data_IF_750328832215
#
_entry.id   IF_750328832215
#
_cell.length_a   1.000
_cell.length_b   1.000
_cell.length_c   1.000
_cell.angle_alpha   90.00
_cell.angle_beta   90.00
_cell.angle_gamma   90.00
#
_symmetry.space_group_name_H-M   'P 1'
#
loop_
_entity.id
_entity.type
_entity.pdbx_description
1 polymer ?
#
# COMPACT_ATOMS: atom_id res chain seq x y z
N UNK A 1 -0.45 12.61 -26.84
CA UNK A 1 -1.20 11.40 -26.37
C UNK A 1 -2.32 11.27 -25.73
N UNK A 2 -3.41 11.05 -25.85
CA UNK A 2 -4.63 10.78 -24.74
C UNK A 2 -4.51 9.31 -24.40
N UNK A 3 -4.99 9.09 -22.80
CA UNK A 3 -5.44 7.63 -22.79
C UNK A 3 -6.48 7.52 -23.72
N UNK A 4 -6.14 6.37 -24.45
CA UNK A 4 -7.45 5.40 -25.15
C UNK A 4 -8.71 5.22 -24.36
N UNK A 5 -9.57 5.83 -25.07
CA UNK A 5 -11.04 6.31 -24.32
C UNK A 5 -11.79 4.91 -23.39
N UNK A 6 -11.48 3.65 -24.32
CA UNK A 6 -11.82 2.27 -23.54
C UNK A 6 -11.20 2.02 -22.12
N UNK A 7 -9.62 2.53 -21.94
CA UNK A 7 -9.36 2.49 -21.18
C UNK A 7 -9.44 3.39 -19.51
N UNK A 8 -9.78 4.57 -20.22
CA UNK A 8 -10.41 5.16 -19.25
C UNK A 8 -11.74 5.21 -18.93
N UNK A 9 -12.44 4.82 -19.77
CA UNK A 9 -13.76 4.15 -19.07
C UNK A 9 -13.71 3.30 -18.19
N UNK A 10 -12.77 1.98 -18.02
CA UNK A 10 -12.29 0.85 -17.37
C UNK A 10 -12.64 1.58 -16.07
N UNK A 11 -10.79 2.42 -16.30
CA UNK A 11 -10.60 3.41 -14.62
C UNK A 11 -12.00 3.87 -14.00
N UNK A 12 -12.61 4.80 -14.70
CA UNK A 12 -13.82 5.34 -14.26
C UNK A 12 -14.84 4.60 -13.56
N UNK A 13 -14.90 3.14 -14.35
CA UNK A 13 -15.83 2.39 -13.29
C UNK A 13 -15.25 1.83 -12.39
N UNK A 14 -13.76 1.75 -11.94
CA UNK A 14 -13.37 1.36 -10.78
C UNK A 14 -13.41 1.91 -9.42
N UNK A 15 -13.99 3.75 -10.09
CA UNK A 15 -13.76 4.60 -8.90
C UNK A 15 -15.11 4.54 -8.30
N UNK A 16 -16.75 3.94 -8.07
CA UNK A 16 -17.56 4.07 -7.08
C UNK A 16 -16.84 2.43 -6.34
N UNK A 17 -16.12 1.85 -7.02
CA UNK A 17 -15.68 0.63 -5.85
C UNK A 17 -14.61 1.17 -5.00
N UNK A 18 -13.86 2.23 -4.48
CA UNK A 18 -12.98 2.84 -3.65
C UNK A 18 -13.34 3.86 -2.75
N UNK A 19 -15.14 3.52 -2.46
CA UNK A 19 -15.95 4.24 -1.53
C UNK A 19 -15.68 5.86 -1.71
N UNK A 20 -15.22 6.40 -0.67
CA UNK A 20 -15.38 7.79 0.19
C UNK A 20 -13.78 8.04 -0.77
N UNK A 21 -12.72 6.87 -1.14
CA UNK A 21 -11.52 7.71 -1.67
C UNK A 21 -10.80 8.24 -0.67
N UNK A 22 -10.60 7.97 0.60
CA UNK A 22 -10.13 8.87 1.96
C UNK A 22 -8.90 9.11 1.54
N UNK A 23 -8.56 10.06 1.58
CA UNK A 23 -6.93 10.25 1.59
C UNK A 23 -6.48 10.74 2.80
N UNK A 24 -5.09 9.93 3.57
CA UNK A 24 -4.68 10.77 4.94
C UNK A 24 -3.65 12.02 4.22
N UNK A 25 -3.65 12.62 3.32
CA UNK A 25 -2.81 14.19 3.01
C UNK A 25 -3.67 14.93 3.32
N UNK A 26 -2.58 15.83 4.46
CA UNK A 26 -3.46 17.04 4.95
C UNK A 26 -3.82 17.95 3.63
N UNK A 27 -5.02 18.12 4.50
CA UNK A 27 -6.20 19.36 3.65
C UNK A 27 -6.59 18.42 2.33
N UNK A 28 -6.98 17.40 1.88
CA UNK A 28 -7.48 16.77 0.87
C UNK A 28 -7.88 15.26 1.44
N UNK A 29 -9.35 15.89 1.49
CA UNK A 29 -10.07 14.88 1.85
C UNK A 29 -10.26 13.28 1.31
N UNK A 30 -9.97 13.82 0.17
CA UNK A 30 -10.55 12.15 -0.66
C UNK A 30 -8.84 12.22 -1.69
N UNK A 31 -8.38 11.13 -1.90
CA UNK A 31 -7.51 10.79 -3.40
C UNK A 31 -7.89 10.86 -4.45
N UNK A 32 -7.40 11.23 -5.57
CA UNK A 32 -7.69 11.31 -6.95
C UNK A 32 -8.56 9.98 -7.68
N UNK A 33 -9.39 10.49 -8.46
CA UNK A 33 -9.81 9.38 -9.42
C UNK A 33 -8.66 8.65 -9.55
N UNK A 34 -9.43 7.45 -10.25
CA UNK A 34 -8.29 7.30 -11.12
C UNK A 34 -7.65 7.10 -12.14
N UNK A 35 -8.88 8.02 -13.15
CA UNK A 35 -8.64 8.59 -14.96
C UNK A 35 -7.62 9.83 -14.18
N UNK A 36 -8.46 10.26 -13.43
CA UNK A 36 -7.74 11.57 -13.07
C UNK A 36 -6.11 11.46 -12.80
N UNK A 37 -5.83 10.62 -12.18
CA UNK A 37 -4.30 10.19 -11.92
C UNK A 37 -3.79 9.91 -12.80
N UNK A 38 -4.31 9.14 -13.85
CA UNK A 38 -3.88 8.92 -15.41
C UNK A 38 -3.43 9.83 -16.12
N UNK A 39 -4.70 10.56 -15.87
CA UNK A 39 -4.45 11.96 -17.20
C UNK A 39 -3.23 12.99 -16.04
N UNK A 40 -2.93 12.85 -14.67
CA UNK A 40 -1.82 13.89 -14.27
C UNK A 40 -0.55 13.22 -14.73
N UNK A 41 -0.38 12.24 -14.66
CA UNK A 41 0.78 11.71 -14.86
C UNK A 41 1.30 11.36 -16.05
N UNK A 42 0.25 10.97 -16.90
CA UNK A 42 0.64 10.72 -18.63
C UNK A 42 -0.02 11.23 -19.65
N UNK A 43 -0.66 12.20 -19.13
CA UNK A 43 -1.79 13.55 -19.89
C UNK A 43 -0.73 13.90 -20.88
N UNK A 44 0.97 14.33 -21.27
CA UNK A 44 1.24 14.83 -21.97
C UNK A 44 2.37 14.19 -22.74
N UNK A 45 1.90 12.47 -22.72
CA UNK A 45 2.60 11.40 -23.08
C UNK A 45 2.56 11.32 -24.62
N UNK A 46 3.04 11.19 -25.19
CA UNK A 46 2.92 11.34 -27.04
C UNK A 46 3.33 9.34 -27.40
N UNK A 47 3.71 8.67 -26.18
CA UNK A 47 4.11 6.88 -26.48
C UNK A 47 2.18 6.72 -25.95
N UNK A 48 1.85 6.31 -26.68
CA UNK A 48 0.38 5.42 -27.08
C UNK A 48 0.57 3.95 -25.79
N UNK A 49 0.89 3.34 -26.59
CA UNK A 49 1.24 2.26 -25.91
C UNK A 49 1.75 1.75 -24.16
N UNK A 50 2.87 3.06 -23.85
CA UNK A 50 3.06 3.21 -22.58
C UNK A 50 1.85 3.83 -21.79
N UNK A 51 1.64 4.86 -22.76
CA UNK A 51 0.13 5.14 -21.14
C UNK A 51 -1.06 4.49 -21.38
N UNK A 52 -1.58 3.48 -22.34
CA UNK A 52 -2.39 2.56 -22.26
C UNK A 52 -2.02 1.02 -21.61
N UNK A 53 -0.95 0.71 -21.44
CA UNK A 53 -0.18 0.07 -20.73
C UNK A 53 -0.10 0.46 -18.91
N UNK A 54 -0.19 1.62 -18.40
CA UNK A 54 0.16 2.91 -17.24
C UNK A 54 -1.68 2.65 -17.27
N UNK A 55 -2.55 2.89 -17.97
CA UNK A 55 -3.90 2.70 -17.44
C UNK A 55 -4.28 1.46 -16.79
N UNK A 56 -3.96 0.44 -17.93
CA UNK A 56 -4.43 -0.86 -17.41
C UNK A 56 -3.87 -1.36 -15.79
N UNK A 57 -2.31 -1.33 -16.07
CA UNK A 57 -1.53 -1.95 -14.96
C UNK A 57 -2.14 -0.72 -13.81
N UNK A 58 -2.37 0.05 -14.00
CA UNK A 58 -2.84 0.82 -12.38
C UNK A 58 -4.52 0.31 -12.30
N UNK A 59 -5.19 0.32 -12.84
CA UNK A 59 -6.18 -0.43 -13.01
C UNK A 59 -6.38 -2.13 -12.54
N UNK A 60 -5.53 -2.65 -12.85
CA UNK A 60 -5.35 -4.32 -12.62
C UNK A 60 -4.84 -3.90 -10.89
N UNK A 61 -3.80 -3.16 -10.44
CA UNK A 61 -3.24 -2.73 -9.18
C UNK A 61 -4.79 -2.56 -8.43
N UNK A 62 -5.53 -1.50 -9.00
CA UNK A 62 -6.75 -1.47 -7.78
C UNK A 62 -7.78 -2.49 -7.78
N UNK A 63 -7.79 -3.16 -8.99
CA UNK A 63 -8.84 -4.20 -8.53
C UNK A 63 -7.95 -5.08 -7.83
N UNK A 64 -6.70 -5.65 -7.80
CA UNK A 64 -6.25 -6.30 -6.88
C UNK A 64 -6.27 -5.73 -5.31
N UNK A 65 -6.33 -4.37 -5.31
CA UNK A 65 -6.49 -3.72 -3.91
C UNK A 65 -7.67 -4.45 -2.86
N UNK A 66 -8.75 -4.01 -4.12
CA UNK A 66 -10.17 -3.83 -4.11
C UNK A 66 -10.86 -5.35 -3.24
N UNK A 67 -10.02 -6.35 -4.29
CA UNK A 67 -10.74 -7.85 -3.90
C UNK A 67 -9.86 -8.37 -2.76
N UNK A 68 -8.67 -7.82 -2.46
CA UNK A 68 -7.77 -8.68 -1.20
C UNK A 68 -7.95 -7.89 0.25
N UNK A 69 -8.35 -6.85 0.08
CA UNK A 69 -8.24 -5.95 0.84
C UNK A 69 -9.58 -4.86 1.26
N UNK A 70 -10.91 -5.61 1.52
CA UNK A 70 -12.44 -4.85 1.09
C UNK A 70 -12.20 -3.59 1.94
N UNK A 71 -11.63 -3.96 3.22
CA UNK A 71 -12.02 -2.96 4.03
C UNK A 71 -11.00 -2.07 3.84
N UNK A 72 -10.14 -1.78 2.80
CA UNK A 72 -8.91 -0.74 2.64
C UNK A 72 -9.57 0.78 2.74
N UNK A 73 -9.37 1.70 3.32
CA UNK A 73 -10.08 2.93 3.56
C UNK A 73 -9.21 3.71 2.63
N UNK A 74 -7.85 3.68 3.00
CA UNK A 74 -7.00 5.14 2.12
C UNK A 74 -6.37 4.90 0.99
N UNK A 75 -7.07 5.80 -0.35
CA UNK A 75 -6.24 5.39 -1.60
C UNK A 75 -5.37 5.71 -1.91
N UNK A 76 -4.23 6.74 -1.59
CA UNK A 76 -3.22 7.57 -1.79
C UNK A 76 -2.47 6.49 -2.72
N UNK A 77 -2.23 6.64 -3.92
CA UNK A 77 -1.71 5.86 -5.01
C UNK A 77 -0.90 6.60 -6.43
N UNK A 78 -1.05 8.04 -5.29
CA UNK A 78 -0.10 9.21 -5.93
C UNK A 78 1.14 8.30 -6.44
N UNK A 79 1.75 8.47 -5.10
CA UNK A 79 3.50 7.63 -5.99
C UNK A 79 3.58 6.42 -6.44
N UNK A 80 2.57 5.37 -5.66
CA UNK A 80 3.03 4.01 -6.38
C UNK A 80 2.58 4.09 -8.39
N UNK A 81 1.42 5.40 -8.42
CA UNK A 81 1.14 5.45 -10.05
C UNK A 81 2.51 6.01 -10.23
N UNK A 82 3.74 6.79 -9.82
CA UNK A 82 4.09 7.48 -10.78
C UNK A 82 5.12 6.46 -11.00
N UNK A 83 5.55 5.52 -9.78
CA UNK A 83 6.34 4.51 -9.91
C UNK A 83 6.39 3.68 -11.06
N UNK A 84 4.79 2.76 -10.97
CA UNK A 84 4.50 2.34 -12.14
C UNK A 84 4.64 2.66 -13.41
N UNK A 85 4.38 4.49 -13.41
CA UNK A 85 4.96 4.88 -14.85
C UNK A 85 6.27 5.19 -15.21
N UNK A 86 7.02 5.35 -14.06
CA UNK A 86 8.59 5.46 -14.19
C UNK A 86 8.98 3.77 -14.26
N UNK A 87 8.34 2.80 -14.41
CA UNK A 87 9.49 1.60 -14.76
C UNK A 87 9.45 1.61 -16.46
N UNK A 88 9.03 2.60 -16.74
CA UNK A 88 9.34 2.76 -18.65
C UNK A 88 8.33 2.24 -19.47
N UNK A 89 8.85 1.43 -20.27
CA UNK A 89 8.28 0.70 -21.55
C UNK A 89 6.81 0.07 -20.99
N UNK A 90 6.19 0.01 -22.09
CA UNK A 90 4.76 -1.04 -21.47
C UNK A 90 5.21 -3.07 -21.32
N UNK A 91 5.83 -2.98 -21.43
CA UNK A 91 6.09 -4.40 -20.80
C UNK A 91 6.99 -4.50 -19.38
N UNK A 92 7.50 -3.21 -19.12
CA UNK A 92 7.66 -3.19 -17.42
C UNK A 92 7.29 -2.43 -16.68
N UNK A 93 6.20 -1.43 -17.27
CA UNK A 93 4.85 -1.33 -16.62
C UNK A 93 4.04 -2.96 -16.40
N UNK A 94 3.53 -3.71 -17.46
CA UNK A 94 3.29 -4.88 -16.86
C UNK A 94 3.87 -5.84 -16.10
N UNK A 95 5.23 -6.30 -15.81
CA UNK A 95 5.76 -6.66 -14.95
C UNK A 95 5.74 -6.09 -13.83
N UNK A 96 5.98 -4.69 -13.43
CA UNK A 96 5.50 -3.85 -12.32
C UNK A 96 4.44 -4.19 -11.97
N UNK A 97 2.87 -3.99 -12.11
CA UNK A 97 1.77 -3.73 -11.79
C UNK A 97 1.70 -5.64 -11.39
N UNK A 98 2.30 -6.20 -12.08
CA UNK A 98 2.22 -7.94 -11.97
C UNK A 98 2.54 -8.55 -10.63
N UNK A 99 4.08 -7.65 -9.93
CA UNK A 99 4.38 -7.74 -8.74
C UNK A 99 3.70 -7.40 -8.13
N UNK A 100 2.76 -6.44 -7.72
CA UNK A 100 2.26 -5.53 -7.02
C UNK A 100 0.71 -6.08 -6.74
N UNK A 101 0.61 -6.85 -7.48
CA UNK A 101 -1.05 -7.62 -7.80
C UNK A 101 -0.46 -9.06 -7.09
N UNK A 102 0.64 -9.55 -7.18
CA UNK A 102 1.02 -10.99 -6.69
C UNK A 102 1.21 -10.38 -5.05
N UNK A 103 1.63 -9.82 -4.96
CA UNK A 103 1.53 -9.31 -3.17
C UNK A 103 0.32 -8.96 -2.76
N UNK A 104 -0.34 -8.38 -3.72
CA UNK A 104 -1.84 -7.67 -2.77
C UNK A 104 -2.31 -9.23 -2.69
N UNK A 105 -2.40 -10.70 -3.21
CA UNK A 105 -3.01 -11.75 -3.83
C UNK A 105 -2.38 -12.38 -2.40
N UNK A 106 -1.01 -12.29 -2.16
CA UNK A 106 -0.68 -13.28 -1.02
C UNK A 106 -0.20 -12.52 -0.11
N UNK A 107 -0.59 -11.04 0.72
CA UNK A 107 -0.60 -11.10 1.94
C UNK A 107 -2.22 -10.37 2.83
N UNK A 108 -3.10 -10.17 1.57
CA UNK A 108 -4.70 -9.84 1.61
C UNK A 108 -5.33 -11.27 1.80
N UNK A 109 -7.15 -10.59 2.07
CA UNK A 109 -8.11 -11.54 2.64
C UNK A 109 -7.47 -12.98 1.95
N UNK A 110 -7.84 -13.34 0.67
CA UNK A 110 -7.86 -14.92 0.50
C UNK A 110 -6.94 -15.67 0.57
N UNK A 111 -5.41 -15.06 0.99
CA UNK A 111 -4.15 -15.66 1.17
C UNK A 111 -4.38 -16.35 2.70
N UNK A 112 -3.55 -16.88 3.60
CA UNK A 112 -3.53 -17.35 4.44
C UNK A 112 -3.07 -16.44 5.67
N UNK A 113 -2.62 -15.21 5.06
CA UNK A 113 -2.07 -14.39 5.94
C UNK A 113 -3.02 -13.29 6.26
N UNK A 114 -4.07 -12.96 5.56
CA UNK A 114 -5.20 -12.21 5.84
C UNK A 114 -5.03 -11.12 6.25
N UNK A 115 -3.97 -10.39 6.12
CA UNK A 115 -3.84 -8.54 6.50
C UNK A 115 -5.08 -8.09 6.14
N UNK A 116 -5.70 -7.06 6.76
CA UNK A 116 -7.41 -6.10 6.37
C UNK A 116 -6.79 -5.22 5.73
N UNK A 117 -5.24 -4.29 5.27
CA UNK A 117 -5.27 -3.20 4.91
C UNK A 117 -4.05 -3.34 4.05
N UNK A 118 -3.73 -2.96 2.93
CA UNK A 118 -2.70 -2.41 2.26
C UNK A 118 -1.94 -1.01 2.86
N UNK A 119 -2.48 -0.60 3.63
CA UNK A 119 -1.94 0.61 3.87
C UNK A 119 0.03 0.23 4.82
N UNK A 120 0.04 -0.50 5.16
CA UNK A 120 1.61 -1.38 5.58
C UNK A 120 2.62 -0.95 4.76
N UNK A 121 2.11 -1.23 3.29
CA UNK A 121 3.16 -1.45 1.93
C UNK A 121 2.78 -0.24 1.58
N UNK A 122 1.75 0.44 1.43
CA UNK A 122 1.29 1.77 0.29
C UNK A 122 2.12 3.23 1.29
N UNK A 123 2.10 2.99 2.53
CA UNK A 123 2.58 4.29 3.21
C UNK A 123 4.16 3.65 3.99
N UNK A 124 4.43 2.53 3.10
CA UNK A 124 6.16 2.34 3.59
C UNK A 124 6.56 2.12 5.14
N UNK A 125 5.80 1.24 6.16
CA UNK A 125 6.23 0.82 7.33
C UNK A 125 6.92 -0.24 6.96
N UNK A 126 6.88 -1.32 6.02
CA UNK A 126 7.20 -2.31 5.87
C UNK A 126 8.67 -2.01 5.47
N UNK A 127 8.95 -1.14 4.31
CA UNK A 127 9.80 -0.73 3.72
C UNK A 127 11.42 0.08 4.81
N UNK A 128 10.29 0.68 5.70
CA UNK A 128 11.32 1.67 6.27
C UNK A 128 11.88 0.91 7.34
N UNK A 129 11.06 -0.54 7.93
CA UNK A 129 11.50 -1.05 8.96
C UNK A 129 12.62 -1.82 8.27
N UNK A 130 12.29 -2.79 6.89
CA UNK A 130 13.25 -3.13 6.55
C UNK A 130 14.87 -2.73 5.76
N UNK A 131 14.48 -1.14 5.89
CA UNK A 131 15.92 -0.38 5.60
C UNK A 131 16.74 -0.23 6.68
N UNK A 132 16.24 0.10 7.83
CA UNK A 132 16.33 0.20 9.18
C UNK A 132 17.06 -1.09 9.95
N UNK A 133 16.88 -2.13 9.64
CA UNK A 133 17.97 -3.15 9.56
C UNK A 133 19.08 -3.26 9.58
N UNK A 134 19.39 -3.03 7.89
CA UNK A 134 20.73 -2.71 7.32
C UNK A 134 20.72 -1.44 6.25
N UNK A 135 20.96 -0.02 7.02
CA UNK A 135 20.77 0.88 6.50
C UNK A 135 21.89 1.47 5.51
N UNK A 136 22.76 0.86 5.76
CA UNK A 136 24.11 0.58 5.13
C UNK A 136 24.10 0.08 3.19
N UNK A 137 23.48 -1.00 3.52
CA UNK A 137 22.85 -1.80 2.14
C UNK A 137 21.63 -1.26 1.46
N UNK A 138 21.12 -0.69 2.63
CA UNK A 138 19.29 -0.43 1.81
C UNK A 138 18.69 0.88 1.62
N UNK A 139 19.43 1.82 2.31
CA UNK A 139 19.24 3.53 2.15
C UNK A 139 19.13 3.94 1.14
N UNK A 140 19.69 3.29 -0.25
CA UNK A 140 19.21 3.67 -1.99
C UNK A 140 18.69 3.01 -2.01
N UNK A 141 17.51 1.79 -2.07
CA UNK A 141 16.60 1.20 -2.45
C UNK A 141 14.87 1.59 -1.97
N UNK A 142 14.64 2.49 -2.76
CA UNK A 142 12.81 2.37 -2.87
C UNK A 142 11.87 1.43 -2.39
N UNK A 143 10.91 2.46 -1.95
CA UNK A 143 9.64 1.47 -1.32
C UNK A 143 8.92 0.73 -2.51
N UNK A 144 9.16 0.80 -3.92
CA UNK A 144 8.25 -0.11 -4.67
C UNK A 144 9.66 -0.31 -5.96
N UNK A 145 11.32 -0.46 -5.62
CA UNK A 145 11.97 -0.87 -6.00
C UNK A 145 12.53 -2.96 -5.96
N UNK A 146 12.73 -3.84 -6.96
CA UNK A 146 12.78 -4.67 -7.40
C UNK A 146 13.53 -5.19 -6.02
N UNK A 147 14.48 -5.18 -5.49
CA UNK A 147 15.27 -5.88 -4.69
C UNK A 147 14.47 -5.39 -3.25
N UNK A 148 13.47 -4.62 -3.29
CA UNK A 148 12.67 -4.63 -1.87
C UNK A 148 11.57 -5.42 -2.38
N UNK A 149 10.77 -5.29 -3.37
CA UNK A 149 9.62 -6.74 -3.70
C UNK A 149 9.99 -8.07 -3.79
N UNK A 150 11.60 -8.33 -4.03
CA UNK A 150 12.09 -9.78 -3.86
C UNK A 150 12.05 -9.70 -2.55
N UNK A 151 12.53 -9.18 -1.50
CA UNK A 151 12.00 -9.20 -0.23
C UNK A 151 10.70 -9.17 0.95
N UNK A 152 10.28 -8.65 -0.16
CA UNK A 152 8.61 -8.96 0.27
C UNK A 152 8.21 -10.53 -0.17
N UNK A 153 8.48 -11.05 -1.25
CA UNK A 153 7.85 -12.76 -1.65
C UNK A 153 8.90 -13.52 -0.62
N UNK A 154 9.86 -12.80 -0.08
CA UNK A 154 10.59 -14.00 0.65
C UNK A 154 10.23 -13.76 1.63
N UNK A 155 9.62 -12.64 2.58
CA UNK A 155 8.76 -12.06 3.47
C UNK A 155 7.34 -12.93 3.66
N UNK A 156 6.65 -13.31 2.58
CA UNK A 156 5.37 -14.00 2.28
C UNK A 156 5.90 -14.96 3.04
N UNK A 157 6.86 -15.97 2.25
CA UNK A 157 6.76 -17.22 2.65
C UNK A 157 7.10 -17.39 3.85
N UNK A 158 8.44 -16.67 4.50
CA UNK A 158 8.38 -16.94 6.01
C UNK A 158 7.34 -16.96 6.95
N UNK A 159 6.72 -15.66 6.70
CA UNK A 159 4.95 -15.60 7.49
C UNK A 159 4.09 -16.65 7.21
N UNK A 160 3.78 -17.49 6.16
CA UNK A 160 3.07 -18.49 5.61
C UNK A 160 3.48 -19.65 6.53
N UNK A 161 4.94 -19.53 6.73
CA UNK A 161 5.57 -20.74 7.39
C UNK A 161 5.46 -21.29 8.86
N UNK A 162 5.55 -19.58 9.09
CA UNK A 162 5.10 -19.05 10.59
C UNK A 162 3.83 -19.60 11.21
N UNK A 163 2.71 -19.56 10.56
CA UNK A 163 1.42 -19.63 10.34
C UNK A 163 1.28 -21.13 10.32
N UNK A 164 2.00 -21.78 9.18
CA UNK A 164 1.76 -23.11 9.48
C UNK A 164 2.37 -23.99 10.93
N UNK A 165 3.50 -23.70 11.59
CA UNK A 165 3.98 -23.39 12.69
C UNK A 165 2.93 -23.17 13.93
N UNK A 166 2.03 -22.98 13.64
CA UNK A 166 1.25 -22.10 14.84
C UNK A 166 2.14 -20.85 15.97
N UNK A 167 2.76 -20.28 14.94
CA UNK A 167 3.63 -19.32 16.12
C UNK A 167 2.61 -18.21 16.87
N UNK A 168 3.69 -18.23 18.19
CA UNK A 168 2.85 -17.34 19.18
C UNK A 168 2.68 -15.77 18.67
N UNK A 169 3.07 -15.15 17.58
CA UNK A 169 2.21 -13.80 17.09
C UNK A 169 2.09 -14.42 15.90
N UNK A 170 2.30 -14.87 14.97
CA UNK A 170 1.51 -15.57 13.84
C UNK A 170 0.76 -16.79 13.87
N UNK A 171 0.02 -17.35 14.88
CA UNK A 171 -0.95 -18.48 14.86
C UNK A 171 -2.30 -18.32 13.80
N UNK A 172 -2.37 -19.91 13.68
CA UNK A 172 -3.44 -19.66 12.61
C UNK A 172 -4.64 -18.96 13.63
N UNK A 173 -5.65 -18.65 11.81
CA UNK A 173 -6.68 -17.38 12.44
C UNK A 173 -7.90 -18.54 12.84
N UNK A 174 -8.84 -18.13 13.33
CA UNK A 174 -9.78 -18.67 13.35
C UNK A 174 -11.52 -18.48 12.24
N UNK A 175 -11.55 -18.93 11.58
CA UNK A 175 -12.81 -18.38 11.02
C UNK A 175 -12.19 -17.41 10.05
N UNK A 176 -13.05 -15.96 10.15
CA UNK A 176 -13.18 -15.12 9.18
C UNK A 176 -12.51 -13.51 9.58
N UNK A 177 -11.54 -14.44 10.55
CA UNK A 177 -10.94 -12.88 11.23
C UNK A 177 -9.88 -12.46 10.36
N UNK A 178 -9.46 -11.19 10.58
CA UNK A 178 -8.35 -10.80 9.82
C UNK A 178 -6.89 -10.86 11.12
N UNK A 179 -5.83 -10.88 10.37
CA UNK A 179 -4.37 -10.72 11.14
C UNK A 179 -4.30 -9.61 11.77
N UNK A 180 -4.18 -9.28 12.91
CA UNK A 180 -3.07 -8.21 13.54
C UNK A 180 -2.67 -8.36 14.15
N UNK A 181 -1.21 -8.38 14.10
CA UNK A 181 -0.05 -8.80 14.55
C UNK A 181 0.61 -6.98 15.21
N UNK A 182 -0.05 -6.02 15.76
CA UNK A 182 0.46 -5.12 16.15
C UNK A 182 -0.45 -5.17 17.78
N UNK A 183 0.38 -4.17 18.79
CA UNK A 183 -0.12 -4.32 20.13
C UNK A 183 -1.34 -3.72 20.20
N UNK A 184 -1.79 -2.32 18.85
CA UNK A 184 -3.26 -1.47 19.11
C UNK A 184 -4.44 -2.65 18.24
N UNK A 185 -5.31 -1.49 18.26
CA UNK A 185 -6.50 -1.94 17.39
C UNK A 185 -6.45 -1.54 15.96
N UNK A 186 -7.29 -2.04 15.00
CA UNK A 186 -6.98 -2.28 13.71
C UNK A 186 -8.44 -2.06 13.15
N UNK A 187 -9.44 -1.86 13.85
CA UNK A 187 -10.63 -1.64 13.11
C UNK A 187 -11.17 -0.62 12.76
N UNK A 188 -12.21 -0.08 11.42
CA UNK A 188 -11.62 0.58 10.12
C UNK A 188 -12.23 2.19 11.03
N UNK A 189 -12.93 2.63 12.42
CA UNK A 189 -12.86 3.89 12.96
C UNK A 189 -11.21 4.07 12.90
N UNK A 190 -10.49 3.09 14.04
CA UNK A 190 -9.48 3.42 15.01
C UNK A 190 -8.45 3.31 13.83
N UNK A 191 -8.71 2.58 12.92
CA UNK A 191 -6.76 2.47 11.85
C UNK A 191 -7.36 4.15 10.83
N UNK A 192 -8.24 4.31 10.73
CA UNK A 192 -8.47 6.06 9.97
C UNK A 192 -8.31 6.83 11.33
N UNK A 193 -8.74 7.07 12.58
CA UNK A 193 -8.34 7.94 12.78
C UNK A 193 -7.08 8.31 13.40
N UNK A 194 -6.16 6.95 13.80
CA UNK A 194 -4.59 6.37 13.79
C UNK A 194 -3.86 7.33 12.85
N UNK A 195 -3.87 6.87 11.45
CA UNK A 195 -3.74 7.33 10.24
C UNK A 195 -3.59 9.04 10.10
N UNK A 196 -4.77 9.40 10.13
CA UNK A 196 -5.22 11.45 9.83
C UNK A 196 -4.22 11.49 10.85
N UNK A 197 -4.02 10.97 12.27
CA UNK A 197 -2.73 11.25 13.31
C UNK A 197 -1.47 11.66 12.99
N UNK A 198 -1.14 10.33 12.42
CA UNK A 198 0.37 10.27 12.14
C UNK A 198 0.27 11.22 10.75
N UNK A 199 -0.09 11.31 9.76
CA UNK A 199 0.27 12.07 8.73
C UNK A 199 0.15 13.28 9.05
N UNK A 200 -0.85 14.01 10.47
CA UNK A 200 -0.63 15.14 11.01
C UNK A 200 0.58 15.89 11.17
N UNK A 201 1.26 14.43 12.33
CA UNK A 201 2.74 14.73 12.89
C UNK A 201 3.73 14.16 11.92
N UNK A 202 3.57 14.18 10.65
CA UNK A 202 4.87 13.56 9.41
C UNK A 202 5.49 12.30 10.06
N UNK A 203 4.34 11.51 11.11
CA UNK A 203 4.69 9.91 11.35
C UNK A 203 4.17 9.36 10.28
N UNK A 204 4.49 9.29 9.10
CA UNK A 204 3.93 8.24 7.64
C UNK A 204 5.34 7.82 7.24
N UNK A 205 5.74 7.12 7.12
CA UNK A 205 7.49 6.87 6.39
C UNK A 205 7.43 7.39 4.67
N UNK A 206 6.50 7.12 4.05
CA UNK A 206 6.30 7.33 2.64
C UNK A 206 5.00 8.28 2.67
N UNK A 207 5.14 9.65 1.98
CA UNK A 207 4.05 10.57 1.54
C UNK A 207 3.43 10.14 0.02
N UNK A 208 2.38 8.45 0.51
CA UNK A 208 2.39 8.19 -1.01
C UNK A 208 1.46 9.00 -1.69
N UNK A 209 0.99 9.74 -0.84
CA UNK A 209 -0.17 11.26 -1.24
C UNK A 209 0.34 12.41 -1.94
N UNK A 210 1.75 12.12 -2.23
CA UNK A 210 2.71 12.69 -3.10
C UNK A 210 3.58 12.29 -4.18
N UNK A 211 3.29 12.92 -5.46
CA UNK A 211 4.05 12.34 -6.79
C UNK A 211 5.49 11.89 -6.62
N UNK A 212 6.05 13.11 -5.68
CA UNK A 212 7.51 12.64 -5.73
C UNK A 212 7.68 11.72 -4.30
N UNK A 213 6.99 11.04 -3.36
CA UNK A 213 7.04 10.24 -2.36
C UNK A 213 8.06 10.57 -1.49
N UNK A 214 7.97 11.83 -0.72
CA UNK A 214 8.81 12.35 -0.03
C UNK A 214 9.00 11.08 1.27
N UNK A 215 9.92 10.50 1.31
CA UNK A 215 10.50 9.19 1.89
C UNK A 215 11.52 9.02 3.02
N UNK A 216 11.23 8.45 4.24
CA UNK A 216 11.93 8.37 5.43
C UNK A 216 12.15 7.26 5.79
N UNK A 217 13.37 6.89 6.25
CA UNK A 217 13.44 5.36 7.15
C UNK A 217 14.07 5.66 8.50
N UNK A 218 14.56 6.76 8.45
CA UNK A 218 15.81 6.71 9.74
C UNK A 218 15.06 7.37 11.11
N UNK A 219 13.74 7.50 10.94
CA UNK A 219 12.66 7.30 12.17
C UNK A 219 12.40 5.49 12.86
N UNK A 220 11.93 5.55 14.00
CA UNK A 220 11.30 4.21 15.13
C UNK A 220 9.90 4.07 14.78
N UNK A 221 9.72 4.24 12.98
CA UNK A 221 7.87 4.60 12.53
C UNK A 221 6.93 3.46 13.76
N UNK A 222 7.39 1.96 13.78
CA UNK A 222 7.00 1.51 14.24
C UNK A 222 6.26 1.48 15.60
N UNK A 223 7.26 1.98 16.36
CA UNK A 223 6.69 2.49 17.66
C UNK A 223 6.82 3.97 17.74
N UNK A 224 6.66 4.91 16.97
CA UNK A 224 6.29 6.03 16.99
C UNK A 224 4.54 5.95 16.81
N UNK A 225 4.81 4.76 15.66
CA UNK A 225 2.83 4.79 15.99
C UNK A 225 2.09 3.83 16.51
N UNK A 226 3.10 2.78 17.55
CA UNK A 226 2.53 2.28 18.60
C UNK A 226 2.12 3.20 19.85
N UNK A 227 3.26 4.27 20.09
CA UNK A 227 2.83 5.52 21.31
C UNK A 227 1.70 5.75 20.55
N UNK A 228 1.44 6.69 19.63
CA UNK A 228 0.19 7.21 19.35
C UNK A 228 -0.59 6.88 19.17
N UNK A 229 -0.81 5.24 18.63
CA UNK A 229 -2.02 4.38 19.21
C UNK A 229 -2.11 4.10 20.83
N UNK A 230 -1.35 4.22 21.90
CA UNK A 230 -1.45 4.64 22.93
C UNK A 230 -2.15 5.78 23.24
N UNK A 231 -1.84 6.55 22.94
CA UNK A 231 -2.01 8.00 23.35
C UNK A 231 -3.66 8.67 22.93
N UNK A 232 -4.34 7.46 21.92
CA UNK A 232 -5.23 7.72 21.37
C UNK A 232 -6.16 6.17 22.12
N UNK A 233 -5.93 5.74 22.94
CA UNK A 233 -6.40 4.42 23.65
C UNK A 233 -6.75 3.43 23.18
N UNK A 234 -6.33 3.25 21.93
CA UNK A 234 -6.23 2.00 20.80
C UNK A 234 -5.04 0.91 21.41
N UNK A 235 -4.66 1.07 22.33
CA UNK A 235 -3.97 -0.66 22.83
C UNK A 235 -4.98 -1.33 22.93
N UNK A 236 -4.16 -2.75 22.11
CA UNK A 236 -5.34 -3.87 23.04
C UNK A 236 -4.77 -4.04 24.07
N UNK A 237 -5.89 -4.38 24.98
CA UNK A 237 -5.31 -4.62 26.25
C UNK A 237 -4.75 -6.08 26.49
N UNK A 238 -3.26 -5.29 26.62
CA UNK A 238 -2.59 -7.32 27.14
C UNK A 238 -3.01 -8.37 27.63
N UNK A 239 -3.36 -9.17 26.78
CA UNK A 239 -3.77 -10.51 27.19
C UNK A 239 -2.72 -10.86 27.77
N UNK A 240 -2.83 -11.14 29.09
CA UNK A 240 -1.78 -12.30 30.31
C UNK A 240 -2.03 -13.12 29.45
#
# INVERSE_FOLDING_TARGET
CATPAEARDELAQLTPLLGARASVAPGRPSAPAPVALVEQIAGGSEDAERAQAFARGLGEVIRAIVDNFPDNIFWDLDYLACCLWQAGSAPAIGDFAGRVVSLCVGFGNKSKLRFRYAHDFLYGYDWARWVTRKPDERAGVGPFDLAFFDYLDGRQKALVELVASNDRKYSQLNGREYRNPFSFIREPREESQLHYLLAQVDLIPLKAWRLDGERRWDLPFTDLRAKLAERLGLSRGGGR
#
